data_IF_922673349451
#
_entry.id   IF_922673349451
#
_cell.length_a   1.000
_cell.length_b   1.000
_cell.length_c   1.000
_cell.angle_alpha   90.00
_cell.angle_beta   90.00
_cell.angle_gamma   90.00
#
_symmetry.space_group_name_H-M   'P 1'
#
loop_
_entity.id
_entity.type
_entity.pdbx_description
1 polymer ?
#
# COMPACT_ATOMS: atom_id res chain seq x y z
N UNK A 1 -1.74 2.91 10.35
CA UNK A 1 -1.25 4.21 10.24
C UNK A 1 0.34 4.26 10.13
N UNK A 2 0.42 5.06 9.19
CA UNK A 2 1.71 5.68 8.15
C UNK A 2 2.64 6.00 8.95
N UNK A 3 4.15 6.26 8.69
CA UNK A 3 5.30 6.98 9.39
C UNK A 3 6.19 6.65 8.95
N UNK A 4 6.97 7.58 8.92
CA UNK A 4 8.90 7.50 8.90
C UNK A 4 9.34 6.81 9.95
N UNK A 5 10.29 5.87 10.09
CA UNK A 5 11.22 5.04 10.91
C UNK A 5 12.47 5.20 10.60
N UNK A 6 12.95 6.46 11.94
CA UNK A 6 14.35 6.99 11.84
C UNK A 6 15.44 6.10 12.08
N UNK A 7 14.91 5.16 12.72
CA UNK A 7 16.28 4.35 13.02
C UNK A 7 16.23 3.32 12.28
N UNK A 8 15.23 2.87 11.31
CA UNK A 8 15.51 1.66 10.01
C UNK A 8 15.39 2.98 8.93
N UNK A 9 15.93 3.90 8.52
CA UNK A 9 15.64 5.14 7.53
C UNK A 9 14.88 4.49 6.34
N UNK A 10 13.23 4.36 6.94
CA UNK A 10 11.77 3.95 6.27
C UNK A 10 11.09 4.66 6.01
N UNK A 11 10.14 4.55 5.62
CA UNK A 11 8.48 4.72 5.19
C UNK A 11 8.04 3.13 5.72
N UNK A 12 6.61 3.10 6.43
CA UNK A 12 6.00 1.78 7.09
C UNK A 12 4.58 2.19 7.00
N UNK A 13 4.15 1.23 6.70
CA UNK A 13 2.35 0.88 7.42
C UNK A 13 2.14 -0.03 8.19
N UNK A 14 1.42 0.58 8.91
CA UNK A 14 0.88 -0.99 10.03
C UNK A 14 -0.92 -0.21 10.18
N UNK A 15 -1.14 -1.90 9.80
CA UNK A 15 -3.24 -1.88 9.67
C UNK A 15 -3.32 -2.95 10.42
N UNK A 16 -4.57 -2.76 10.80
CA UNK A 16 -5.10 -4.56 11.59
C UNK A 16 -6.29 -4.51 10.22
N UNK A 17 -6.33 -5.75 9.92
CA UNK A 17 -7.72 -5.84 8.52
C UNK A 17 -8.74 -6.41 9.13
N UNK A 18 -9.52 -6.70 8.46
CA UNK A 18 -10.97 -6.72 9.44
C UNK A 18 -11.39 -8.03 9.48
N UNK A 19 -10.18 -8.80 9.37
CA UNK A 19 -10.49 -10.31 10.67
C UNK A 19 -8.81 -10.61 11.66
N UNK A 20 -8.64 -8.95 11.81
CA UNK A 20 -8.23 -9.09 13.03
C UNK A 20 -6.75 -9.35 12.64
N UNK A 21 -5.81 -9.24 11.94
CA UNK A 21 -4.85 -9.77 11.25
C UNK A 21 -4.08 -8.48 11.53
N UNK A 22 -2.57 -8.52 12.10
CA UNK A 22 -2.13 -7.31 11.87
C UNK A 22 -1.23 -7.18 10.53
N UNK A 23 -1.02 -6.24 9.90
CA UNK A 23 0.12 -5.88 8.74
C UNK A 23 1.17 -5.05 8.76
N UNK A 24 2.26 -5.48 8.98
CA UNK A 24 3.58 -4.35 8.77
C UNK A 24 3.67 -4.41 7.53
N UNK A 25 3.99 -3.01 6.64
CA UNK A 25 4.34 -3.03 5.47
C UNK A 25 5.79 -2.23 5.75
N UNK A 26 6.66 -2.21 4.57
CA UNK A 26 7.42 -1.33 4.16
C UNK A 26 7.09 -0.60 2.78
N UNK A 27 7.43 0.69 2.83
CA UNK A 27 6.61 1.36 2.05
C UNK A 27 7.61 2.14 1.56
N UNK A 28 7.72 2.12 -0.03
CA UNK A 28 8.18 3.49 -0.96
C UNK A 28 7.64 4.39 -1.16
N UNK A 29 8.08 5.67 -1.45
CA UNK A 29 7.14 6.95 -2.31
C UNK A 29 7.93 7.57 -2.70
N UNK A 30 7.48 7.53 -4.51
CA UNK A 30 8.04 7.67 -5.34
C UNK A 30 6.92 8.97 -5.55
N UNK A 31 7.06 10.21 -5.39
CA UNK A 31 6.03 11.35 -5.65
C UNK A 31 5.00 10.83 -5.51
N UNK A 32 4.25 10.58 -6.56
CA UNK A 32 2.43 10.33 -6.80
C UNK A 32 2.23 8.71 -6.57
N UNK A 33 2.86 7.83 -6.44
CA UNK A 33 3.21 6.64 -6.86
C UNK A 33 3.85 5.92 -5.56
N UNK A 34 2.79 4.96 -4.37
CA UNK A 34 3.20 4.66 -3.41
C UNK A 34 3.08 3.05 -3.63
N UNK A 35 4.30 2.65 -2.95
CA UNK A 35 4.19 0.94 -3.01
C UNK A 35 4.05 0.42 -1.64
N UNK A 36 3.70 -0.57 -0.92
CA UNK A 36 3.97 -0.88 0.28
C UNK A 36 3.92 -2.46 0.07
N UNK A 37 4.89 -2.60 0.91
CA UNK A 37 5.51 -4.14 0.54
C UNK A 37 5.83 -5.12 1.80
N UNK A 38 4.74 -6.01 1.78
CA UNK A 38 4.65 -7.13 3.28
C UNK A 38 5.38 -8.59 2.44
N UNK A 39 5.25 -9.69 3.52
CA UNK A 39 5.81 -11.15 3.24
C UNK A 39 4.55 -11.53 1.95
N UNK A 40 3.34 -11.37 1.66
CA UNK A 40 2.43 -11.82 0.97
C UNK A 40 2.01 -11.10 0.78
N UNK A 41 1.52 -9.95 0.53
CA UNK A 41 1.11 -8.79 -0.13
C UNK A 41 1.77 -7.45 -0.57
N UNK A 42 1.19 -7.05 -1.57
CA UNK A 42 2.00 -5.57 -2.14
C UNK A 42 0.66 -4.78 -2.79
N UNK A 43 0.60 -3.68 -2.51
CA UNK A 43 -0.22 -2.51 -3.12
C UNK A 43 1.08 -1.64 -3.78
N UNK A 44 0.17 -1.34 -4.68
CA UNK A 44 0.67 0.42 -5.57
C UNK A 44 -0.51 1.12 -5.32
N UNK A 45 -0.48 2.35 -4.73
CA UNK A 45 -0.94 3.33 -5.18
C UNK A 45 -0.89 4.61 -5.81
N UNK A 46 -1.87 4.44 -6.82
CA UNK A 46 -1.39 5.88 -7.72
C UNK A 46 -2.72 7.27 -7.44
N UNK A 47 -1.93 8.37 -7.17
CA UNK A 47 -2.87 9.53 -6.98
C UNK A 47 -2.70 10.23 -7.67
N UNK A 48 -4.15 10.64 -8.11
CA UNK A 48 -4.12 11.89 -9.39
C UNK A 48 -3.67 13.11 -9.29
N UNK A 49 -2.89 13.72 -10.31
CA UNK A 49 -2.37 15.31 -10.17
C UNK A 49 -3.54 16.13 -9.71
N UNK A 50 -4.50 16.03 -9.48
CA UNK A 50 -5.87 16.81 -9.05
C UNK A 50 -6.09 16.53 -7.44
N UNK A 51 -5.20 15.63 -6.84
CA UNK A 51 -5.70 15.15 -5.86
C UNK A 51 -6.86 14.61 -5.38
N UNK A 52 -7.86 13.97 -6.69
CA UNK A 52 -9.12 13.64 -6.66
C UNK A 52 -9.39 12.07 -6.73
N UNK A 53 -8.55 11.25 -7.15
CA UNK A 53 -8.53 10.24 -7.23
C UNK A 53 -7.36 9.86 -6.95
N UNK A 54 -7.67 8.28 -6.14
CA UNK A 54 -6.57 7.40 -5.79
C UNK A 54 -6.57 5.58 -6.39
N UNK A 55 -5.50 5.44 -7.66
CA UNK A 55 -5.90 3.88 -8.14
C UNK A 55 -5.23 3.10 -7.05
N UNK A 56 -5.26 1.75 -6.98
CA UNK A 56 -5.09 1.33 -6.00
C UNK A 56 -5.06 -0.44 -6.39
N UNK A 57 -3.90 -0.79 -6.57
CA UNK A 57 -3.67 -2.51 -7.05
C UNK A 57 -2.93 -2.99 -6.05
N UNK A 58 -3.86 -4.25 -5.77
CA UNK A 58 -3.32 -5.24 -4.79
C UNK A 58 -2.61 -6.37 -5.79
N UNK A 59 -1.74 -7.06 -4.75
CA UNK A 59 -0.98 -8.57 -5.20
C UNK A 59 -0.83 -9.02 -4.38
N UNK A 60 -1.19 -10.27 -4.37
CA UNK A 60 -0.90 -11.45 -3.28
C UNK A 60 0.49 -12.24 -3.58
N UNK A 61 1.03 -13.01 -2.97
CA UNK A 61 2.31 -13.93 -3.40
C UNK A 61 1.70 -15.59 -2.50
N UNK A 62 1.03 -16.33 -2.63
CA UNK A 62 0.90 -17.26 -2.37
C UNK A 62 1.80 -18.66 -2.74
N UNK A 63 3.02 -18.17 -2.97
CA UNK A 63 4.23 -18.96 -3.19
C UNK A 63 5.37 -17.90 -3.73
N UNK A 64 6.06 -18.37 -4.86
CA UNK A 64 7.23 -16.99 -5.23
C UNK A 64 6.75 -15.94 -6.29
N UNK A 65 6.03 -15.96 -6.60
CA UNK A 65 5.43 -15.11 -7.65
C UNK A 65 4.22 -14.14 -6.99
N UNK A 66 4.27 -12.85 -7.61
CA UNK A 66 3.25 -11.86 -7.23
C UNK A 66 2.13 -12.46 -8.35
N UNK A 67 0.54 -12.45 -8.02
CA UNK A 67 -0.59 -12.81 -8.85
C UNK A 67 -1.29 -11.23 -8.30
N UNK A 68 -1.93 -10.80 -9.05
CA UNK A 68 -3.03 -10.05 -9.17
C UNK A 68 -3.98 -10.02 -8.20
N UNK A 69 -4.37 -9.21 -7.38
CA UNK A 69 -5.47 -9.92 -6.21
C UNK A 69 -7.02 -9.27 -6.33
N UNK A 70 -6.77 -7.52 -6.22
CA UNK A 70 -7.56 -6.83 -6.85
C UNK A 70 -7.28 -5.18 -7.18
N UNK A 71 -8.02 -4.56 -8.37
CA UNK A 71 -7.59 -3.37 -8.12
C UNK A 71 -8.62 -2.55 -7.56
N UNK A 72 -9.09 -1.21 -6.95
CA UNK A 72 -10.23 -0.33 -6.65
C UNK A 72 -9.45 1.34 -6.89
N UNK A 73 -10.70 2.05 -7.39
CA UNK A 73 -10.30 3.36 -7.37
C UNK A 73 -11.22 4.05 -6.30
N UNK A 74 -10.19 4.72 -5.69
CA UNK A 74 -10.98 5.85 -4.53
C UNK A 74 -11.59 7.43 -5.37
N UNK A 75 -12.57 8.00 -4.84
CA UNK A 75 -12.70 9.25 -4.97
C UNK A 75 -12.51 10.12 -3.71
N UNK A 76 -12.08 11.54 -4.23
CA UNK A 76 -11.80 12.03 -2.86
C UNK A 76 -13.56 13.04 -2.94
N UNK A 77 -14.42 12.74 -1.51
CA UNK A 77 -15.10 13.25 -1.72
C UNK A 77 -15.11 14.92 -1.18
N UNK A 78 -15.53 15.81 -1.43
CA UNK A 78 -15.54 17.22 -0.74
C UNK A 78 -17.47 17.87 -1.29
#
# INVERSE_FOLDING_TARGET
MLGWDAEAGRYFARTIENHGFARDYTMTVDGRTWTLTGEHERTTYTFSEDGRTQEISWEWRPAEEWAPLCDRTAYRIG
#
